data_IF_604794843841
#
_entry.id   IF_604794843841
#
_cell.length_a   1.000
_cell.length_b   1.000
_cell.length_c   1.000
_cell.angle_alpha   90.00
_cell.angle_beta   90.00
_cell.angle_gamma   90.00
#
_symmetry.space_group_name_H-M   'P 1'
#
loop_
_entity.id
_entity.type
_entity.pdbx_description
1 polymer ?
#
# COMPACT_ATOMS: atom_id res chain seq x y z
N UNK A 1 7.59 -10.51 14.60
CA UNK A 1 6.46 -10.54 15.05
C UNK A 1 5.91 -9.40 14.91
N UNK A 2 4.65 -9.44 14.10
CA UNK A 2 4.10 -8.11 13.77
C UNK A 2 3.92 -6.96 14.77
N UNK A 3 4.37 -5.70 14.97
CA UNK A 3 3.59 -4.56 15.42
C UNK A 3 2.34 -4.66 15.83
N UNK A 4 1.73 -4.37 17.03
CA UNK A 4 0.09 -4.50 17.50
C UNK A 4 -0.11 -2.74 17.33
N UNK A 5 0.69 -1.90 17.39
CA UNK A 5 0.37 -0.32 17.22
C UNK A 5 1.71 0.23 17.14
N UNK A 6 1.28 1.35 16.83
CA UNK A 6 2.50 2.86 15.58
C UNK A 6 2.23 4.00 16.39
N UNK A 7 3.21 4.58 16.34
CA UNK A 7 2.54 5.99 16.42
C UNK A 7 2.54 6.93 15.30
N UNK A 8 1.44 7.79 15.12
CA UNK A 8 1.81 8.35 13.97
C UNK A 8 2.34 9.91 13.93
N UNK A 9 1.90 10.48 12.67
CA UNK A 9 2.95 11.45 13.11
C UNK A 9 2.51 12.83 13.98
N UNK A 10 1.06 12.23 14.53
CA UNK A 10 0.57 13.25 15.17
C UNK A 10 0.61 13.04 16.79
N UNK A 11 1.45 11.77 16.96
CA UNK A 11 1.66 11.39 18.20
C UNK A 11 0.22 10.22 18.85
N UNK A 12 0.01 10.12 18.26
CA UNK A 12 -1.21 8.77 18.23
C UNK A 12 -0.90 7.51 18.43
N UNK A 13 -1.59 6.75 18.96
CA UNK A 13 -1.55 5.10 19.38
C UNK A 13 -2.27 4.40 18.45
N UNK A 14 -2.13 4.27 17.19
CA UNK A 14 -2.41 3.63 16.33
C UNK A 14 -2.56 2.30 16.26
N UNK A 15 -3.50 1.42 16.62
CA UNK A 15 -3.95 0.16 16.39
C UNK A 15 -4.22 -0.35 14.96
N UNK A 16 -2.88 -1.29 14.98
CA UNK A 16 -2.71 -1.83 13.85
C UNK A 16 -3.64 -3.41 12.99
N UNK A 17 -4.19 -3.87 12.26
CA UNK A 17 -4.91 -4.60 11.51
C UNK A 17 -5.23 -5.60 12.37
N UNK A 18 -3.66 -6.30 13.27
CA UNK A 18 -3.64 -7.54 13.54
C UNK A 18 -3.85 -7.73 14.89
N UNK A 19 -3.66 -6.43 15.58
CA UNK A 19 -4.49 -6.16 17.19
C UNK A 19 -5.67 -5.89 16.38
N UNK A 20 -6.65 -5.58 16.03
CA UNK A 20 -8.03 -5.51 15.82
C UNK A 20 -8.47 -7.18 15.10
N UNK A 21 -7.93 -7.91 14.56
CA UNK A 21 -7.88 -9.02 14.42
C UNK A 21 -7.88 -9.91 15.81
N UNK A 22 -7.00 -9.74 16.25
CA UNK A 22 -6.73 -10.29 18.21
C UNK A 22 -7.84 -10.27 18.65
N UNK A 23 -8.50 -9.18 18.70
CA UNK A 23 -9.71 -8.87 19.18
C UNK A 23 -10.88 -9.54 18.97
N UNK A 24 -11.54 -10.36 18.09
CA UNK A 24 -12.03 -11.18 16.96
C UNK A 24 -13.30 -10.67 16.87
N UNK A 25 -13.75 -9.51 16.94
CA UNK A 25 -14.82 -8.73 16.81
C UNK A 25 -14.90 -7.28 15.67
N UNK A 26 -15.67 -7.21 14.94
CA UNK A 26 -15.75 -5.51 14.31
C UNK A 26 -16.01 -4.40 15.47
N UNK A 27 -14.94 -3.61 15.71
CA UNK A 27 -15.81 -2.30 16.78
C UNK A 27 -16.77 -1.25 15.96
N UNK A 28 -17.23 -1.64 14.55
CA UNK A 28 -18.05 -0.78 13.96
C UNK A 28 -17.89 0.75 13.99
N UNK A 29 -15.99 1.01 14.07
CA UNK A 29 -16.17 2.71 14.35
C UNK A 29 -15.78 3.64 13.24
N UNK A 30 -15.50 2.37 11.97
CA UNK A 30 -14.84 3.02 10.88
C UNK A 30 -13.41 3.52 11.39
N UNK A 31 -12.68 2.20 11.89
CA UNK A 31 -11.11 2.39 12.32
C UNK A 31 -10.23 2.16 10.93
N UNK A 32 -9.12 3.18 11.01
CA UNK A 32 -7.94 3.34 9.73
C UNK A 32 -7.97 1.89 9.62
N UNK A 33 -6.95 0.61 10.21
CA UNK A 33 -6.94 -0.59 9.90
C UNK A 33 -8.11 -1.64 10.35
N UNK A 34 -9.17 -1.04 9.63
CA UNK A 34 -9.95 -2.06 9.65
C UNK A 34 -9.92 -4.02 8.97
N UNK A 35 -9.82 -4.73 9.75
CA UNK A 35 -9.64 -5.67 9.08
C UNK A 35 -10.71 -6.32 8.24
N UNK A 36 -11.49 -6.23 8.46
CA UNK A 36 -13.32 -6.74 7.88
C UNK A 36 -14.03 -5.86 7.21
N UNK A 37 -12.79 -4.98 6.35
CA UNK A 37 -13.53 -4.09 5.11
C UNK A 37 -14.46 -3.01 5.59
N UNK A 38 -14.67 -2.82 6.41
CA UNK A 38 -15.92 -1.78 7.37
C UNK A 38 -16.01 -0.62 6.90
N UNK A 39 -14.61 -0.27 6.53
CA UNK A 39 -14.29 1.19 6.74
C UNK A 39 -14.45 1.40 5.64
N UNK A 40 -13.80 0.39 4.91
CA UNK A 40 -13.38 0.41 3.28
C UNK A 40 -14.65 0.68 2.80
N UNK A 41 -15.76 -0.11 2.77
CA UNK A 41 -16.99 -0.13 2.42
C UNK A 41 -17.98 1.24 2.53
N UNK A 42 -17.52 1.76 3.86
CA UNK A 42 -18.31 3.26 4.54
C UNK A 42 -17.79 4.16 3.89
N UNK A 43 -16.73 4.48 3.55
CA UNK A 43 -15.28 5.52 3.32
C UNK A 43 -15.00 5.67 1.89
N UNK A 44 -14.80 4.44 1.23
CA UNK A 44 -14.42 4.64 -0.36
C UNK A 44 -12.81 4.56 -0.06
N UNK A 45 -12.09 4.64 -1.26
CA UNK A 45 -10.68 5.24 -1.54
C UNK A 45 -10.62 6.49 -2.33
N UNK A 46 -9.67 7.43 -2.13
CA UNK A 46 -9.74 8.47 -3.17
C UNK A 46 -7.94 8.47 -3.36
N UNK A 47 -7.75 8.66 -4.55
CA UNK A 47 -6.96 8.87 -5.42
C UNK A 47 -6.11 10.15 -6.06
N UNK A 48 -5.48 10.34 -5.37
CA UNK A 48 -5.07 12.00 -5.12
C UNK A 48 -3.56 11.62 -6.48
N UNK A 49 -3.69 13.25 -7.05
CA UNK A 49 -1.97 13.17 -8.39
C UNK A 49 -1.33 13.27 -7.22
N UNK A 50 0.07 12.74 -7.74
CA UNK A 50 1.20 13.08 -7.87
C UNK A 50 1.80 14.37 -8.40
N UNK A 51 2.26 14.85 -7.33
CA UNK A 51 2.78 16.41 -7.65
C UNK A 51 4.64 16.16 -7.55
N UNK A 52 5.44 16.76 -8.31
CA UNK A 52 6.65 16.72 -8.03
C UNK A 52 7.32 16.97 -7.16
N UNK A 53 6.99 17.54 -6.01
CA UNK A 53 7.24 17.98 -4.31
C UNK A 53 6.49 16.82 -3.59
N UNK A 54 6.07 16.03 -4.10
CA UNK A 54 5.44 14.83 -3.13
C UNK A 54 6.11 13.49 -3.72
N UNK A 55 7.10 13.67 -4.75
CA UNK A 55 7.54 12.60 -5.88
C UNK A 55 8.25 11.34 -4.75
N UNK A 56 9.39 11.91 -3.75
CA UNK A 56 10.16 11.45 -2.52
C UNK A 56 9.05 10.28 -1.79
N UNK A 57 8.38 11.29 -1.74
CA UNK A 57 7.27 10.16 -0.72
C UNK A 57 6.80 9.21 -1.17
N UNK A 58 6.13 9.53 -2.80
CA UNK A 58 5.58 8.34 -3.39
C UNK A 58 6.72 7.28 -3.90
N UNK A 59 8.31 7.70 -4.08
CA UNK A 59 9.21 6.50 -4.38
C UNK A 59 9.52 6.02 -3.12
N UNK A 60 9.51 6.68 -2.05
CA UNK A 60 9.72 5.70 -0.62
C UNK A 60 8.96 4.37 -0.64
N UNK A 61 7.72 4.64 -0.73
CA UNK A 61 6.79 4.12 -0.63
C UNK A 61 6.82 2.83 -1.67
N UNK A 62 7.06 3.12 -2.95
CA UNK A 62 7.21 1.96 -4.07
C UNK A 62 8.48 1.23 -3.59
N UNK A 63 9.77 1.89 -2.97
CA UNK A 63 11.35 1.08 -2.82
C UNK A 63 10.77 0.45 -1.26
N UNK A 64 9.79 0.53 -0.02
CA UNK A 64 9.55 -0.47 0.63
C UNK A 64 8.60 -1.66 -0.01
N UNK A 65 8.38 -1.07 -0.64
CA UNK A 65 7.45 -2.73 -1.54
C UNK A 65 8.51 -3.58 -2.66
N UNK A 66 9.31 -3.28 -2.72
CA UNK A 66 10.42 -3.48 -3.66
C UNK A 66 11.01 -4.66 -2.78
N UNK A 67 11.88 -5.77 -3.17
CA UNK A 67 12.90 -6.77 -2.44
C UNK A 67 14.26 -6.09 -2.79
N UNK A 68 14.41 -6.35 -0.96
CA UNK A 68 15.48 -6.13 -0.54
C UNK A 68 16.58 -6.65 -1.35
N UNK A 69 17.52 -6.48 -2.18
CA UNK A 69 18.43 -7.40 -2.50
C UNK A 69 19.01 -8.37 -1.49
N UNK A 70 18.84 -9.04 -1.45
CA UNK A 70 18.90 -10.59 -0.51
C UNK A 70 19.82 -11.44 -1.13
N UNK A 71 21.31 -12.03 -0.89
CA UNK A 71 22.38 -12.32 -1.13
C UNK A 71 22.19 -13.22 -2.18
N UNK A 72 23.16 -12.89 -3.47
CA UNK A 72 23.39 -13.20 -5.13
C UNK A 72 22.91 -14.56 -4.89
N UNK A 73 23.78 -15.37 -4.21
CA UNK A 73 23.74 -16.97 -4.49
C UNK A 73 22.05 -17.48 -4.31
N UNK A 74 21.49 -17.06 -3.34
CA UNK A 74 19.89 -17.59 -2.68
C UNK A 74 19.09 -16.95 -3.63
N UNK A 75 19.36 -15.47 -3.96
CA UNK A 75 19.00 -14.81 -5.09
C UNK A 75 18.77 -15.80 -6.14
N UNK A 76 19.85 -15.91 -7.30
CA UNK A 76 19.88 -16.78 -8.22
C UNK A 76 19.26 -18.09 -8.52
N UNK A 77 19.22 -18.90 -6.96
CA UNK A 77 18.45 -20.16 -7.12
C UNK A 77 17.28 -19.80 -6.90
N UNK A 78 16.44 -18.67 -6.23
CA UNK A 78 15.31 -18.32 -6.62
C UNK A 78 14.59 -18.26 -7.82
N UNK A 79 15.52 -17.26 -8.42
CA UNK A 79 15.09 -16.77 -9.87
C UNK A 79 15.30 -18.07 -10.78
N UNK A 80 16.20 -18.86 -10.31
CA UNK A 80 15.98 -20.37 -11.55
C UNK A 80 14.59 -21.04 -11.23
N UNK A 81 14.35 -21.05 -10.59
CA UNK A 81 13.08 -21.88 -9.77
C UNK A 81 11.38 -21.09 -9.95
N UNK A 82 11.74 -19.96 -9.53
CA UNK A 82 10.64 -18.35 -9.58
C UNK A 82 10.57 -17.38 -10.90
N UNK A 83 11.35 -17.80 -11.80
CA UNK A 83 11.91 -16.49 -12.40
C UNK A 83 12.49 -15.63 -11.67
N UNK A 84 13.12 -14.29 -12.83
CA UNK A 84 14.20 -13.47 -11.95
C UNK A 84 13.05 -12.04 -11.18
N UNK A 85 14.15 -11.49 -10.57
CA UNK A 85 13.42 -10.58 -9.70
C UNK A 85 12.42 -9.31 -10.49
N UNK A 86 11.50 -9.00 -9.67
CA UNK A 86 10.64 -8.54 -10.34
C UNK A 86 11.64 -6.94 -10.06
N UNK A 87 11.57 -6.08 -11.65
CA UNK A 87 12.32 -4.95 -11.73
C UNK A 87 11.41 -3.80 -10.71
N UNK A 88 12.31 -3.37 -9.74
CA UNK A 88 11.83 -1.96 -9.03
C UNK A 88 11.32 -1.20 -9.77
N UNK A 89 10.07 -0.69 -9.48
CA UNK A 89 9.65 0.43 -10.63
C UNK A 89 10.19 2.36 -9.67
N UNK A 90 10.21 3.34 -10.75
CA UNK A 90 11.24 4.34 -10.77
C UNK A 90 9.71 4.91 -10.85
N UNK A 91 9.23 6.31 -10.60
CA UNK A 91 8.86 7.46 -10.84
C UNK A 91 9.72 8.41 -11.28
N UNK A 92 9.53 8.49 -12.85
CA UNK A 92 10.01 9.86 -13.58
C UNK A 92 9.37 10.97 -13.39
N UNK A 93 9.73 12.15 -13.49
CA UNK A 93 8.92 13.70 -13.58
C UNK A 93 8.19 13.62 -14.93
N UNK A 94 8.34 12.93 -15.81
CA UNK A 94 7.93 12.81 -16.95
C UNK A 94 6.17 11.55 -17.31
N UNK A 95 6.32 10.88 -16.19
CA UNK A 95 5.79 9.92 -16.01
C UNK A 95 4.48 10.22 -14.60
N UNK A 96 4.80 11.44 -13.43
CA UNK A 96 3.71 11.29 -12.53
C UNK A 96 2.63 10.91 -12.94
N UNK A 97 2.11 11.16 -14.28
CA UNK A 97 0.87 11.12 -14.34
C UNK A 97 -0.14 9.45 -14.28
N UNK A 98 0.49 8.53 -14.37
CA UNK A 98 0.73 7.40 -14.16
C UNK A 98 0.99 6.82 -12.71
N UNK A 99 1.08 7.82 -11.66
CA UNK A 99 0.92 7.30 -10.53
C UNK A 99 -0.26 8.16 -9.77
N UNK A 100 -0.67 7.09 -8.56
CA UNK A 100 -1.73 8.01 -8.17
C UNK A 100 -1.46 7.84 -6.09
N UNK A 101 -1.45 8.53 -5.46
CA UNK A 101 -1.59 8.53 -4.08
C UNK A 101 -2.99 7.45 -3.90
N UNK A 102 -3.27 6.59 -3.03
CA UNK A 102 -4.22 6.30 -2.34
C UNK A 102 -4.23 6.59 -1.04
N UNK A 103 -5.55 7.25 -0.86
CA UNK A 103 -6.04 7.44 0.88
C UNK A 103 -6.94 6.94 1.20
N UNK A 104 -7.25 6.56 2.27
CA UNK A 104 -8.08 6.24 3.23
C UNK A 104 -8.95 7.01 4.56
N UNK A 105 -10.00 7.66 4.25
CA UNK A 105 -10.10 8.79 5.18
C UNK A 105 -9.32 10.24 5.37
N UNK A 106 -8.33 10.50 4.35
CA UNK A 106 -7.54 11.31 3.87
C UNK A 106 -6.05 11.18 4.52
N UNK A 107 -5.84 9.52 4.62
CA UNK A 107 -4.66 9.02 5.52
C UNK A 107 -4.11 8.25 4.21
N UNK A 108 -2.99 8.36 3.48
CA UNK A 108 -2.04 8.27 2.54
C UNK A 108 -1.69 6.53 2.76
N UNK A 109 -2.23 5.61 2.14
CA UNK A 109 -2.08 3.97 2.52
C UNK A 109 -0.90 3.93 1.54
N UNK A 110 -0.54 3.99 0.56
CA UNK A 110 0.13 3.89 -0.37
C UNK A 110 -0.04 4.43 -2.16
N UNK A 111 0.85 3.84 -2.64
CA UNK A 111 0.72 4.69 -3.88
C UNK A 111 0.12 3.52 -5.14
N UNK A 112 -0.51 3.28 -6.22
CA UNK A 112 -1.04 3.11 -7.18
C UNK A 112 -0.04 3.77 -8.99
N UNK A 113 -0.17 2.13 -9.74
CA UNK A 113 0.69 2.39 -10.84
C UNK A 113 -0.78 2.58 -11.93
N UNK A 114 -1.32 3.21 -12.68
CA UNK A 114 -1.97 3.73 -13.71
C UNK A 114 -1.85 2.72 -14.78
N UNK A 115 -2.35 2.18 -15.24
CA UNK A 115 -1.83 1.76 -17.08
C UNK A 115 -2.99 2.40 -17.86
N UNK A 116 -3.08 2.06 -19.27
CA UNK A 116 -4.38 2.17 -20.41
C UNK A 116 -5.50 1.65 -19.46
N UNK A 117 -5.66 0.37 -18.82
CA UNK A 117 -7.11 -0.34 -18.36
C UNK A 117 -7.02 -0.53 -16.85
N UNK A 118 -6.47 0.74 -16.28
CA UNK A 118 -6.67 1.09 -15.33
C UNK A 118 -5.62 0.92 -13.93
N UNK A 119 -5.85 0.57 -12.81
CA UNK A 119 -4.60 0.14 -11.93
C UNK A 119 -4.26 -1.48 -12.32
N UNK A 120 -2.87 -1.05 -12.58
CA UNK A 120 -1.54 -2.18 -12.96
C UNK A 120 -0.31 -2.47 -11.83
N UNK A 121 -0.50 -1.68 -10.74
CA UNK A 121 0.25 -2.25 -9.71
C UNK A 121 -0.16 -1.75 -8.04
N UNK A 122 -0.22 -1.83 -7.14
CA UNK A 122 -0.54 -1.43 -5.43
C UNK A 122 0.93 -1.39 -4.88
N UNK A 123 1.17 -0.73 -3.58
CA UNK A 123 2.35 -0.62 -3.54
C UNK A 123 1.93 0.29 -1.88
N UNK A 124 2.13 -0.48 -0.62
CA UNK A 124 1.04 -0.15 0.58
C UNK A 124 2.49 0.02 1.29
N UNK A 125 1.87 1.03 2.54
CA UNK A 125 2.29 1.50 3.19
C UNK A 125 3.01 0.07 4.30
N UNK A 126 3.67 -0.07 5.14
CA UNK A 126 3.77 -1.63 6.58
C UNK A 126 2.36 -1.47 6.78
N UNK A 127 2.11 -0.53 7.49
CA UNK A 127 0.95 -0.43 8.06
C UNK A 127 -0.50 -0.65 7.53
N UNK A 128 -0.56 -0.45 6.36
CA UNK A 128 -1.24 -0.88 5.32
C UNK A 128 -1.62 -2.27 5.09
N UNK A 129 -0.91 -3.13 5.17
CA UNK A 129 -0.73 -4.54 4.69
C UNK A 129 -1.21 -5.15 5.25
N UNK A 130 -1.91 -6.74 4.90
CA UNK A 130 -2.71 -7.68 5.87
C UNK A 130 -4.29 -7.46 6.06
N UNK A 131 -4.29 -5.95 5.74
CA UNK A 131 -5.69 -5.60 6.09
C UNK A 131 -6.96 -5.95 5.35
N UNK A 132 -6.75 -6.58 4.37
CA UNK A 132 -8.00 -6.77 3.12
C UNK A 132 -7.84 -5.62 2.03
N UNK A 133 -6.91 -4.72 1.96
CA UNK A 133 -6.43 -3.67 1.09
C UNK A 133 -5.16 -4.43 0.01
N UNK A 134 -6.24 -4.72 -1.06
CA UNK A 134 -5.11 -5.59 -2.46
C UNK A 134 -5.59 -4.92 -3.73
N UNK A 135 -4.94 -5.26 -4.63
CA UNK A 135 -4.74 -4.47 -6.19
C UNK A 135 -6.56 -4.36 -6.53
N UNK A 136 -6.68 -5.73 -6.61
CA UNK A 136 -8.26 -5.88 -6.80
C UNK A 136 -8.81 -5.18 -6.55
N UNK A 137 -9.18 -5.21 -4.98
CA UNK A 137 -10.40 -4.20 -3.56
C UNK A 137 -9.91 -2.71 -4.53
N UNK A 138 -8.32 -2.10 -4.27
CA UNK A 138 -8.25 -1.12 -5.14
C UNK A 138 -8.43 -0.76 -6.31
N UNK A 139 -8.41 -1.81 -7.36
CA UNK A 139 -8.45 -1.52 -8.92
C UNK A 139 -10.49 -1.24 -8.81
N UNK A 140 -10.58 -1.84 -7.86
CA UNK A 140 -12.49 -1.80 -7.79
C UNK A 140 -13.26 -0.45 -7.76
N UNK A 141 -12.35 0.43 -6.78
CA UNK A 141 -12.48 1.57 -6.74
C UNK A 141 -11.94 2.56 -7.34
N UNK A 142 -10.75 2.45 -8.47
CA UNK A 142 -10.49 3.31 -8.86
C UNK A 142 -11.32 3.48 -10.70
N UNK A 143 -12.17 4.29 -10.39
CA UNK A 143 -13.24 4.36 -11.52
C UNK A 143 -12.04 5.82 -12.65
N UNK A 144 -12.25 5.06 -13.58
CA UNK A 144 -11.34 5.81 -14.84
C UNK A 144 -12.20 7.11 -15.44
#
# INVERSE_FOLDING_TARGET
MAELAYTNEDGDSVKTSQFLKNRGSCCKTACLHCPYNFTLTRHGLEFKELEISSLLTAQAIIDENSPKEENTVSASLLASAFGGAKKKDIISKYQLGNYRFVQLKGFTCGVVKVGSLGVSALYLKEHFKDQGLDLDIVASYYNV
#
